data_IF_515792194070
#
_entry.id   IF_515792194070
#
_cell.length_a   1.000
_cell.length_b   1.000
_cell.length_c   1.000
_cell.angle_alpha   90.00
_cell.angle_beta   90.00
_cell.angle_gamma   90.00
#
_symmetry.space_group_name_H-M   'P 1'
#
loop_
_entity.id
_entity.type
_entity.pdbx_description
1 polymer ?
#
# COMPACT_ATOMS: atom_id res chain seq x y z
N UNK A 1 23.21 -13.20 7.69
CA UNK A 1 21.27 -12.81 6.81
C UNK A 1 21.74 -11.76 5.93
N UNK A 2 22.04 -11.14 4.90
CA UNK A 2 22.24 -10.28 4.23
C UNK A 2 20.29 -9.51 3.82
N UNK A 3 20.38 -8.86 4.67
CA UNK A 3 19.54 -7.69 3.92
C UNK A 3 19.44 -7.35 2.69
N UNK A 4 18.67 -7.80 1.58
CA UNK A 4 18.25 -7.63 0.64
C UNK A 4 17.96 -6.36 0.50
N UNK A 5 18.79 -4.92 0.63
CA UNK A 5 18.02 -3.97 0.12
C UNK A 5 17.09 -3.75 -1.61
N UNK A 6 15.89 -3.72 -1.58
CA UNK A 6 15.18 -3.71 -2.66
C UNK A 6 15.11 -2.49 -2.90
N UNK A 7 16.04 -1.82 -4.05
CA UNK A 7 16.39 -0.50 -4.88
C UNK A 7 14.77 -0.62 -5.31
N UNK A 8 13.83 0.01 -4.67
CA UNK A 8 12.95 0.15 -5.36
C UNK A 8 12.81 1.85 -6.58
N UNK A 9 12.52 1.37 -7.80
CA UNK A 9 13.18 2.06 -8.55
C UNK A 9 11.61 3.08 -8.96
N UNK A 10 11.47 4.03 -8.75
CA UNK A 10 9.75 5.06 -8.98
C UNK A 10 9.44 5.20 -10.28
N UNK A 11 10.08 4.53 -11.59
CA UNK A 11 9.84 4.70 -12.98
C UNK A 11 9.06 3.35 -12.92
N UNK A 12 8.58 1.97 -12.61
CA UNK A 12 8.46 0.90 -12.39
C UNK A 12 6.94 0.98 -12.01
N UNK A 13 6.86 1.93 -10.88
CA UNK A 13 5.36 2.59 -10.58
C UNK A 13 4.47 3.47 -11.36
N UNK A 14 5.24 3.93 -11.90
CA UNK A 14 4.10 4.98 -12.59
C UNK A 14 3.67 4.07 -13.77
N UNK A 15 4.43 3.23 -14.80
CA UNK A 15 4.00 2.74 -15.55
C UNK A 15 2.89 1.31 -15.25
N UNK A 16 2.69 1.28 -14.01
CA UNK A 16 1.47 0.43 -13.17
C UNK A 16 0.50 0.65 -12.88
N UNK A 17 0.33 2.11 -12.31
CA UNK A 17 -0.72 3.10 -12.70
C UNK A 17 -1.32 3.42 -13.47
N UNK A 18 -0.35 3.89 -14.68
CA UNK A 18 -1.01 3.94 -16.23
C UNK A 18 -1.89 2.74 -16.94
N UNK A 19 -1.68 1.92 -16.61
CA UNK A 19 -2.47 0.32 -17.03
C UNK A 19 -3.96 0.03 -16.16
N UNK A 20 -3.60 0.60 -14.69
CA UNK A 20 -5.29 0.91 -13.97
C UNK A 20 -6.18 1.78 -14.50
N UNK A 21 -5.68 2.91 -15.09
CA UNK A 21 -6.76 3.91 -15.39
C UNK A 21 -7.14 3.73 -16.65
N UNK A 22 -6.50 3.16 -17.49
CA UNK A 22 -6.64 2.62 -19.05
C UNK A 22 -7.97 1.27 -19.17
N UNK A 23 -8.53 0.63 -17.54
CA UNK A 23 -9.74 -0.68 -17.34
C UNK A 23 -10.76 0.38 -17.03
N UNK A 24 -10.34 1.20 -16.67
CA UNK A 24 -11.94 2.28 -16.36
C UNK A 24 -12.57 2.85 -17.64
N UNK A 25 -12.54 2.73 -18.27
CA UNK A 25 -12.74 3.89 -19.41
C UNK A 25 -13.52 2.30 -20.24
N UNK A 26 -14.15 1.52 -19.62
CA UNK A 26 -15.39 1.02 -20.65
C UNK A 26 -16.52 1.80 -21.02
N UNK A 27 -17.28 1.60 -22.07
CA UNK A 27 -18.36 2.76 -22.24
C UNK A 27 -19.26 2.12 -21.45
N UNK A 28 -19.41 2.95 -20.05
CA UNK A 28 -21.16 2.70 -19.36
C UNK A 28 -22.19 2.66 -20.24
N UNK A 29 -23.16 2.03 -20.13
CA UNK A 29 -24.49 2.53 -21.12
C UNK A 29 -24.94 4.10 -19.96
N UNK A 30 -25.67 4.30 -21.75
CA UNK A 30 -26.04 5.70 -21.18
C UNK A 30 -27.61 5.50 -20.40
N UNK A 31 -27.98 6.51 -19.60
CA UNK A 31 -29.23 6.22 -18.94
C UNK A 31 -29.42 7.78 -18.82
N UNK A 32 -30.30 8.31 -20.17
CA UNK A 32 -30.55 9.53 -20.26
C UNK A 32 -31.20 10.62 -19.32
N UNK A 33 -31.10 11.79 -18.99
CA UNK A 33 -31.11 12.70 -17.54
C UNK A 33 -32.51 12.89 -18.30
N UNK A 34 -33.37 13.00 -16.74
CA UNK A 34 -34.26 13.20 -16.51
C UNK A 34 -34.52 14.76 -16.62
N UNK A 35 -35.31 15.30 -17.62
CA UNK A 35 -34.93 17.13 -17.93
C UNK A 35 -35.80 17.39 -16.91
N UNK A 36 -35.70 18.07 -15.56
CA UNK A 36 -36.31 18.85 -14.55
C UNK A 36 -36.70 20.51 -15.22
N UNK A 37 -37.38 20.85 -16.17
CA UNK A 37 -37.50 22.13 -16.58
C UNK A 37 -38.03 23.01 -14.87
N UNK A 38 -36.77 23.29 -14.23
CA UNK A 38 -37.44 24.75 -13.47
C UNK A 38 -37.50 26.36 -13.92
N UNK A 39 -38.42 26.62 -13.96
CA UNK A 39 -38.05 28.38 -14.62
C UNK A 39 -38.06 29.07 -13.47
N UNK A 40 -36.73 29.44 -13.70
CA UNK A 40 -35.97 30.85 -12.64
C UNK A 40 -36.38 32.32 -13.11
N UNK A 41 -37.35 32.51 -11.85
CA UNK A 41 -38.18 34.40 -12.27
C UNK A 41 -36.45 35.01 -12.33
N UNK A 42 -36.29 35.88 -13.03
CA UNK A 42 -35.07 37.17 -12.96
C UNK A 42 -35.70 38.20 -12.14
N UNK A 43 -35.41 38.35 -10.98
CA UNK A 43 -35.54 39.74 -10.24
C UNK A 43 -34.77 40.84 -10.64
N UNK A 44 -34.69 41.87 -10.91
CA UNK A 44 -33.79 43.02 -11.78
C UNK A 44 -33.34 43.54 -10.53
N UNK A 45 -32.53 43.54 -9.82
CA UNK A 45 -31.98 44.85 -8.81
C UNK A 45 -31.25 45.68 -9.46
N UNK A 46 -31.82 47.24 -8.73
CA UNK A 46 -30.61 47.99 -9.57
C UNK A 46 -29.63 48.32 -8.57
N UNK A 47 -28.26 48.36 -8.97
CA UNK A 47 -27.59 48.95 -8.31
C UNK A 47 -27.26 50.29 -7.97
N UNK A 48 -27.14 50.91 -6.84
CA UNK A 48 -27.19 52.44 -6.01
C UNK A 48 -25.78 52.28 -5.80
N UNK A 49 -25.07 53.36 -6.53
CA UNK A 49 -23.69 53.34 -6.35
C UNK A 49 -23.72 54.49 -5.41
N UNK A 50 -23.48 54.13 -3.81
CA UNK A 50 -22.87 54.85 -2.98
C UNK A 50 -21.24 55.09 -3.23
N UNK A 51 -21.34 56.28 -3.23
CA UNK A 51 -19.76 56.37 -2.89
C UNK A 51 -18.53 56.20 -1.59
N UNK A 52 -17.83 54.89 -1.86
CA UNK A 52 -16.98 54.56 -0.93
C UNK A 52 -16.34 55.55 -0.10
N UNK A 53 -16.38 56.37 0.94
CA UNK A 53 -15.37 56.81 1.42
C UNK A 53 -14.09 55.63 1.85
N UNK A 54 -12.81 56.15 1.17
CA UNK A 54 -11.43 55.18 1.05
C UNK A 54 -11.23 55.78 2.86
N UNK A 55 -10.96 54.25 3.66
CA UNK A 55 -10.63 54.33 4.39
C UNK A 55 -8.97 54.55 4.61
N UNK A 56 -8.73 55.49 5.08
CA UNK A 56 -7.10 55.60 5.17
C UNK A 56 -6.44 54.58 6.68
N UNK A 57 -6.44 53.19 5.92
CA UNK A 57 -5.81 52.07 6.61
C UNK A 57 -4.55 52.70 6.97
N UNK A 58 -3.88 52.82 8.68
CA UNK A 58 -3.03 52.71 9.28
C UNK A 58 -2.30 51.06 8.62
N UNK A 59 -0.80 51.74 8.32
CA UNK A 59 -0.48 50.24 8.04
C UNK A 59 -0.43 49.45 9.53
N UNK A 60 -0.68 48.64 9.42
CA UNK A 60 -0.77 47.31 10.88
C UNK A 60 0.58 47.06 10.41
N UNK A 61 1.60 46.74 11.48
CA UNK A 61 3.01 46.88 11.64
C UNK A 61 3.37 45.39 11.01
N UNK A 62 4.08 45.40 10.28
CA UNK A 62 4.61 43.89 9.66
C UNK A 62 5.28 43.34 10.07
N UNK A 63 4.05 42.09 10.46
CA UNK A 63 4.77 41.00 11.28
C UNK A 63 5.73 40.17 10.25
N UNK A 64 6.70 40.21 11.00
CA UNK A 64 8.09 39.88 10.38
C UNK A 64 8.84 38.98 11.56
N UNK A 65 9.37 37.73 11.02
CA UNK A 65 10.45 36.66 11.93
C UNK A 65 11.61 37.47 12.31
N UNK A 66 12.43 36.76 12.91
CA UNK A 66 14.13 37.44 13.30
C UNK A 66 14.33 37.30 12.01
N UNK A 67 15.13 38.47 11.88
CA UNK A 67 16.08 38.31 10.94
C UNK A 67 17.27 36.77 10.64
N UNK A 68 17.50 36.92 9.78
CA UNK A 68 18.49 35.29 9.95
C UNK A 68 19.62 36.00 10.00
N UNK A 69 20.17 35.97 10.72
CA UNK A 69 22.22 36.53 10.79
C UNK A 69 22.79 35.27 10.49
N UNK A 70 22.51 33.91 10.28
CA UNK A 70 23.37 32.89 9.56
C UNK A 70 24.82 32.04 10.54
N UNK A 71 24.86 32.82 11.76
CA UNK A 71 25.45 32.98 13.10
C UNK A 71 24.94 31.98 14.30
N UNK A 72 23.60 31.43 14.16
CA UNK A 72 23.44 30.94 15.39
C UNK A 72 23.82 29.58 15.38
N UNK A 73 24.02 28.91 16.01
CA UNK A 73 24.60 27.27 16.58
C UNK A 73 23.15 26.98 17.37
N UNK A 74 22.88 25.50 16.92
CA UNK A 74 22.25 24.74 17.84
C UNK A 74 22.65 23.85 18.73
N UNK A 75 22.76 24.15 19.94
CA UNK A 75 23.90 23.58 21.01
C UNK A 75 22.68 23.34 22.22
N UNK A 76 23.56 22.54 23.41
CA UNK A 76 23.08 22.74 24.87
C UNK A 76 21.25 21.76 24.41
N UNK A 77 21.75 20.66 24.02
CA UNK A 77 20.05 20.19 23.87
C UNK A 77 20.95 18.17 24.07
N UNK A 78 20.68 17.36 25.59
CA UNK A 78 20.53 15.71 25.82
C UNK A 78 19.45 14.99 25.36
N UNK A 79 17.99 15.91 25.02
CA UNK A 79 16.80 15.24 25.02
C UNK A 79 15.72 16.08 24.67
N UNK A 80 14.64 15.89 24.21
CA UNK A 80 13.71 16.08 23.74
C UNK A 80 13.24 17.44 24.58
N UNK A 81 13.21 17.69 25.93
CA UNK A 81 12.49 18.83 26.45
C UNK A 81 13.60 20.01 26.45
N UNK A 82 14.92 19.67 26.38
CA UNK A 82 16.08 20.49 26.40
C UNK A 82 16.32 20.99 24.52
N UNK A 83 15.88 20.23 23.71
CA UNK A 83 15.93 20.51 22.29
C UNK A 83 14.97 21.15 21.92
N UNK A 84 13.65 21.54 22.57
CA UNK A 84 12.96 22.56 22.74
C UNK A 84 13.01 23.96 22.89
N UNK A 85 13.90 23.82 24.32
CA UNK A 85 14.55 25.30 24.70
C UNK A 85 15.68 25.76 23.29
N UNK A 86 17.18 24.92 22.42
CA UNK A 86 17.39 24.90 21.72
C UNK A 86 17.22 25.25 20.68
N UNK A 87 16.27 25.00 20.03
CA UNK A 87 15.76 24.92 18.75
C UNK A 87 14.88 26.75 19.02
N UNK A 88 14.26 26.88 20.23
CA UNK A 88 13.76 28.17 19.68
C UNK A 88 14.90 29.28 20.32
N UNK A 89 15.98 29.28 21.03
CA UNK A 89 17.12 29.90 21.23
C UNK A 89 17.70 29.72 19.88
N UNK A 90 18.03 28.76 18.67
CA UNK A 90 18.72 29.17 17.50
C UNK A 90 17.87 29.84 16.95
N UNK A 91 16.56 29.86 16.13
CA UNK A 91 15.86 30.46 15.43
C UNK A 91 15.55 31.49 15.78
N UNK A 92 15.44 32.14 17.25
CA UNK A 92 15.28 33.69 17.24
C UNK A 92 16.50 34.13 17.73
N UNK A 93 17.25 33.86 17.78
CA UNK A 93 19.14 34.54 17.33
C UNK A 93 19.29 34.28 16.24
N UNK A 94 18.50 34.26 15.11
CA UNK A 94 18.86 34.18 13.50
C UNK A 94 19.50 33.07 12.81
N UNK A 95 19.05 31.77 13.40
CA UNK A 95 19.13 30.66 12.60
C UNK A 95 18.24 30.57 11.54
N UNK A 96 18.79 29.60 10.59
CA UNK A 96 17.53 29.32 9.56
C UNK A 96 17.07 27.79 9.80
N UNK A 97 15.27 28.44 10.15
CA UNK A 97 14.84 27.23 10.24
C UNK A 97 15.10 26.22 9.17
N UNK A 98 15.28 26.27 7.88
CA UNK A 98 15.18 25.86 6.62
C UNK A 98 16.52 24.42 7.00
N UNK A 99 17.37 24.91 7.80
CA UNK A 99 18.49 24.05 8.08
C UNK A 99 18.62 23.16 9.33
N UNK A 100 17.43 23.47 9.71
CA UNK A 100 17.29 22.50 11.09
C UNK A 100 17.23 21.05 11.16
N UNK A 101 16.27 20.45 9.35
CA UNK A 101 16.32 19.03 9.23
C UNK A 101 17.78 18.21 8.62
N UNK A 102 18.20 19.31 8.93
CA UNK A 102 20.11 18.83 8.28
C UNK A 102 20.57 18.92 9.88
N UNK A 103 20.75 20.12 10.73
CA UNK A 103 21.21 19.87 11.79
C UNK A 103 20.50 18.53 12.55
N UNK A 104 19.47 18.11 12.85
CA UNK A 104 19.04 17.44 13.64
C UNK A 104 19.47 16.01 12.89
N UNK A 105 19.48 15.51 11.60
CA UNK A 105 20.09 14.37 11.28
C UNK A 105 21.05 14.37 11.67
N UNK A 106 21.87 15.35 12.08
CA UNK A 106 23.35 14.74 12.30
C UNK A 106 23.85 14.76 13.91
N UNK A 107 22.70 14.62 14.63
CA UNK A 107 22.84 14.33 16.01
C UNK A 107 22.54 12.73 16.20
N UNK A 108 23.65 12.22 16.27
CA UNK A 108 23.03 10.55 16.56
C UNK A 108 22.08 10.09 18.13
N UNK A 109 22.17 11.37 18.64
CA UNK A 109 21.36 11.06 20.43
C UNK A 109 20.30 11.49 20.20
N UNK A 110 19.49 11.66 18.94
CA UNK A 110 18.12 11.92 18.99
C UNK A 110 17.11 11.48 17.81
N UNK A 111 16.10 10.03 16.95
CA UNK A 111 15.89 9.87 16.57
C UNK A 111 14.54 11.15 15.91
N UNK A 112 15.04 12.77 15.60
CA UNK A 112 14.60 13.43 15.35
C UNK A 112 14.27 13.84 13.71
N UNK A 113 13.21 14.32 13.51
CA UNK A 113 13.23 14.81 12.19
C UNK A 113 12.12 16.81 12.26
N UNK A 114 12.55 17.29 11.31
CA UNK A 114 12.07 18.46 11.72
C UNK A 114 11.37 18.76 9.79
N UNK A 115 10.47 19.91 9.74
CA UNK A 115 10.27 20.29 8.35
C UNK A 115 9.45 21.49 8.60
N UNK A 116 9.43 22.75 7.62
CA UNK A 116 9.67 24.14 7.51
C UNK A 116 8.59 23.95 6.89
N UNK A 117 7.18 24.92 6.71
CA UNK A 117 6.20 25.06 5.93
C UNK A 117 5.27 26.18 6.36
N UNK A 118 4.38 27.05 5.52
CA UNK A 118 3.23 27.61 5.72
C UNK A 118 2.27 26.63 5.92
N UNK A 119 1.57 26.49 7.11
CA UNK A 119 0.67 25.70 7.25
C UNK A 119 -0.39 26.30 8.23
N UNK A 120 -0.73 27.64 8.42
CA UNK A 120 -1.69 28.29 8.69
C UNK A 120 -2.34 29.27 7.53
N UNK A 121 -1.31 29.44 6.80
CA UNK A 121 -2.06 30.79 5.49
C UNK A 121 -1.79 31.70 6.04
N UNK A 122 -0.85 32.18 7.10
CA UNK A 122 -0.22 33.74 7.03
C UNK A 122 0.84 34.38 6.61
N UNK A 123 1.49 33.72 5.58
CA UNK A 123 2.64 33.55 4.22
C UNK A 123 4.04 33.24 5.61
N UNK A 124 3.93 32.72 6.82
CA UNK A 124 5.51 32.52 7.30
C UNK A 124 5.35 31.40 7.56
N UNK A 125 6.49 30.34 8.06
CA UNK A 125 7.06 29.16 8.16
C UNK A 125 7.20 28.96 9.55
N UNK A 126 5.66 28.17 9.46
CA UNK A 126 6.00 27.01 10.71
C UNK A 126 6.72 25.81 10.85
N UNK A 127 7.36 25.83 11.99
CA UNK A 127 8.72 24.62 12.14
C UNK A 127 8.05 23.73 12.83
N UNK A 128 7.78 22.72 12.38
CA UNK A 128 7.67 21.41 13.18
C UNK A 128 8.85 20.36 13.30
N UNK A 129 8.78 19.63 14.20
CA UNK A 129 9.44 18.90 14.97
C UNK A 129 8.61 17.74 15.28
N UNK A 130 9.32 16.41 15.30
CA UNK A 130 8.76 15.18 15.88
C UNK A 130 10.18 14.78 16.27
N UNK A 131 9.74 14.11 17.57
CA UNK A 131 11.15 12.69 18.22
C UNK A 131 10.78 12.28 18.85
N UNK A 132 11.01 11.65 19.94
CA UNK A 132 10.53 10.20 20.08
C UNK A 132 11.30 10.16 21.83
N UNK A 133 10.91 10.10 23.32
CA UNK A 133 11.13 10.17 24.23
C UNK A 133 11.21 8.70 24.63
N UNK A 134 12.35 7.99 25.54
CA UNK A 134 11.96 6.61 26.27
C UNK A 134 11.40 7.03 27.58
N UNK A 135 10.62 6.53 27.98
CA UNK A 135 10.25 7.11 29.31
C UNK A 135 10.49 5.75 30.09
N UNK A 136 11.68 6.09 30.63
CA UNK A 136 12.19 4.71 31.90
C UNK A 136 11.66 4.74 33.35
N UNK A 137 10.20 3.83 33.41
CA UNK A 137 9.42 3.71 34.59
C UNK A 137 10.30 2.67 34.95
N UNK A 138 10.71 2.80 36.16
CA UNK A 138 11.33 1.42 37.34
C UNK A 138 10.10 0.58 37.29
N UNK A 139 10.27 -0.87 36.35
CA UNK A 139 9.23 -1.80 36.63
C UNK A 139 8.54 -1.90 35.72
N UNK A 140 7.97 -0.94 34.52
CA UNK A 140 7.42 -1.27 33.10
C UNK A 140 8.12 -1.10 32.46
N UNK A 141 7.46 -2.24 31.04
CA UNK A 141 7.90 -1.55 30.09
C UNK A 141 7.94 -0.45 29.39
N UNK A 142 9.19 0.28 28.79
CA UNK A 142 9.60 1.45 28.48
C UNK A 142 8.30 2.23 27.65
N UNK A 143 8.17 2.94 28.11
CA UNK A 143 6.81 3.71 27.24
C UNK A 143 7.26 4.74 26.90
N UNK A 144 7.41 4.07 25.15
CA UNK A 144 8.20 5.52 24.57
C UNK A 144 7.03 6.28 23.75
N UNK A 145 7.11 7.63 23.92
CA UNK A 145 6.15 8.83 23.05
C UNK A 145 7.00 9.19 22.44
N UNK A 146 5.98 9.17 21.43
CA UNK A 146 6.44 10.83 20.00
C UNK A 146 5.78 11.86 20.04
N UNK A 147 6.58 13.16 20.35
CA UNK A 147 6.26 14.80 20.60
C UNK A 147 6.40 15.24 19.10
N UNK A 148 5.26 15.58 18.76
CA UNK A 148 5.14 16.68 17.74
C UNK A 148 5.28 18.11 17.61
N UNK A 149 5.33 19.12 18.11
CA UNK A 149 6.18 20.05 18.12
C UNK A 149 5.83 21.13 17.26
N UNK A 150 5.00 21.86 17.16
CA UNK A 150 4.90 22.98 15.91
C UNK A 150 5.00 24.56 16.64
N UNK A 151 5.95 25.05 16.31
CA UNK A 151 6.53 26.39 16.54
C UNK A 151 6.21 27.65 15.29
N UNK A 152 5.28 28.48 16.08
CA UNK A 152 4.56 29.70 14.59
C UNK A 152 5.44 31.36 15.56
N UNK A 153 5.72 31.88 14.40
CA UNK A 153 6.38 32.76 14.27
C UNK A 153 5.52 33.60 14.68
N UNK A 154 5.60 34.63 15.45
CA UNK A 154 4.69 35.88 16.09
C UNK A 154 5.71 36.72 16.53
N UNK A 155 4.91 38.38 16.14
CA UNK A 155 5.66 39.75 16.95
C UNK A 155 7.31 39.37 17.12
N UNK A 156 8.04 38.96 16.02
CA UNK A 156 9.64 39.26 15.90
C UNK A 156 10.13 38.00 16.55
N UNK A 157 9.31 36.86 17.10
CA UNK A 157 9.71 35.71 17.68
C UNK A 157 8.94 34.34 17.38
N UNK A 158 9.87 33.41 17.42
CA UNK A 158 9.08 32.08 17.27
C UNK A 158 9.00 31.43 18.56
N UNK A 159 7.62 30.55 18.92
CA UNK A 159 7.15 30.42 20.23
C UNK A 159 6.74 28.76 19.63
N UNK A 160 6.51 27.75 20.92
CA UNK A 160 6.03 26.93 20.70
C UNK A 160 4.30 26.80 20.85
N UNK A 161 3.48 27.00 20.11
CA UNK A 161 1.75 27.21 20.11
C UNK A 161 1.34 25.96 19.70
N UNK A 162 1.74 24.87 19.44
CA UNK A 162 1.13 23.30 19.87
C UNK A 162 1.96 22.16 19.50
N UNK A 163 1.69 21.19 20.87
CA UNK A 163 2.25 19.94 20.99
C UNK A 163 1.43 18.37 21.12
N UNK A 164 1.43 17.85 19.99
CA UNK A 164 0.85 16.46 20.08
C UNK A 164 1.63 15.37 20.14
N UNK A 165 0.98 14.18 21.17
CA UNK A 165 1.73 13.66 21.69
C UNK A 165 0.96 11.78 21.34
N UNK A 166 1.97 10.95 20.82
CA UNK A 166 1.09 9.44 20.45
C UNK A 166 1.97 8.74 21.43
N UNK A 167 1.47 7.72 22.02
CA UNK A 167 1.84 6.66 22.95
C UNK A 167 2.06 5.35 22.11
N UNK A 168 2.89 4.64 22.53
CA UNK A 168 3.48 3.14 22.06
C UNK A 168 4.22 3.51 21.03
N UNK A 169 5.18 4.29 21.14
CA UNK A 169 5.91 4.85 19.39
C UNK A 169 7.33 4.49 19.83
N UNK A 170 8.26 3.31 18.71
CA UNK A 170 9.48 3.83 18.76
C UNK A 170 10.34 5.11 17.77
N UNK A 171 9.48 6.03 16.86
CA UNK A 171 9.83 6.61 16.15
C UNK A 171 9.07 7.76 15.61
N UNK A 172 9.29 8.70 15.11
CA UNK A 172 8.46 9.56 14.44
C UNK A 172 8.91 10.52 13.58
N UNK A 173 8.65 9.91 12.14
CA UNK A 173 9.70 10.26 11.07
C UNK A 173 8.77 11.31 10.57
N UNK A 174 8.80 12.64 10.04
CA UNK A 174 8.15 13.45 8.99
C UNK A 174 8.40 13.40 8.17
N UNK A 175 7.76 12.94 6.99
CA UNK A 175 8.06 12.05 5.90
C UNK A 175 7.82 13.70 4.44
N UNK A 176 7.01 14.59 4.61
CA UNK A 176 6.68 15.45 3.44
C UNK A 176 5.27 16.55 4.07
N UNK A 177 5.19 17.41 3.28
CA UNK A 177 4.31 18.32 2.96
C UNK A 177 3.62 18.15 2.02
N UNK A 178 1.86 17.85 2.58
CA UNK A 178 1.13 17.90 1.22
C UNK A 178 -0.01 18.34 1.79
N UNK A 179 -1.01 18.91 0.26
CA UNK A 179 -2.04 19.51 0.76
C UNK A 179 -3.08 18.39 0.43
N UNK A 180 -3.66 17.78 1.11
CA UNK A 180 -4.62 16.39 1.56
C UNK A 180 -6.13 16.94 0.58
N UNK A 181 -6.43 18.47 1.11
CA UNK A 181 -7.68 18.72 0.52
C UNK A 181 -7.82 20.17 -0.63
N UNK A 182 -7.86 19.95 -1.50
CA UNK A 182 -7.09 20.84 -2.87
C UNK A 182 -7.52 22.25 -2.54
N UNK A 183 -8.76 22.72 -1.59
CA UNK A 183 -8.94 24.13 -1.11
C UNK A 183 -8.66 24.62 0.02
N UNK A 184 -8.05 23.37 0.97
CA UNK A 184 -7.07 24.09 2.41
C UNK A 184 -6.08 24.01 2.32
N UNK A 185 -5.49 24.17 3.25
CA UNK A 185 -3.92 24.47 3.69
C UNK A 185 -3.69 23.24 3.60
N UNK A 186 -1.85 23.37 3.52
CA UNK A 186 -1.03 21.71 3.29
C UNK A 186 -0.52 21.38 4.76
N UNK A 187 -0.85 19.81 5.24
CA UNK A 187 -0.61 19.40 6.45
C UNK A 187 1.40 18.11 6.49
N UNK A 188 1.53 18.41 7.04
CA UNK A 188 2.62 17.86 7.78
C UNK A 188 2.43 16.28 7.86
N UNK A 189 2.96 15.65 6.94
CA UNK A 189 2.90 13.80 7.37
C UNK A 189 3.82 13.36 7.47
N UNK A 190 3.10 12.39 9.02
CA UNK A 190 4.48 11.88 9.87
C UNK A 190 3.94 10.64 10.08
N UNK A 191 4.93 9.51 9.69
CA UNK A 191 5.02 8.16 10.07
C UNK A 191 5.53 7.77 11.54
N UNK A 192 5.05 7.37 12.07
CA UNK A 192 4.94 6.65 13.58
C UNK A 192 5.23 5.39 13.63
N UNK A 193 6.10 5.01 14.07
CA UNK A 193 6.40 3.46 14.16
C UNK A 193 5.95 3.10 15.44
N UNK A 194 5.12 1.81 15.75
CA UNK A 194 4.72 1.50 16.94
C UNK A 194 6.24 0.62 17.88
N UNK A 195 5.99 1.18 19.33
CA UNK A 195 7.41 0.20 19.68
C UNK A 195 6.90 -1.47 20.21
N UNK A 196 5.44 -1.30 20.39
CA UNK A 196 4.99 -3.23 20.52
C UNK A 196 3.60 -3.19 19.43
N UNK A 197 3.91 -4.46 18.88
CA UNK A 197 3.23 -4.88 17.63
C UNK A 197 4.67 -4.11 16.20
N UNK A 198 4.22 -5.34 14.89
CA UNK A 198 4.97 -4.72 13.58
C UNK A 198 3.92 -3.82 12.93
N UNK A 199 3.65 -2.49 13.64
CA UNK A 199 2.65 -1.47 12.93
C UNK A 199 3.29 0.04 12.49
N UNK A 200 2.71 0.51 11.62
CA UNK A 200 3.17 1.51 11.43
C UNK A 200 2.01 2.21 11.24
N UNK A 201 1.63 3.49 11.69
CA UNK A 201 0.36 4.15 11.60
C UNK A 201 1.23 5.72 10.79
N UNK A 202 -0.18 6.30 10.31
CA UNK A 202 0.29 8.01 9.83
C UNK A 202 -0.65 8.84 10.13
N UNK A 203 -0.11 9.53 10.19
CA UNK A 203 -0.63 11.32 10.90
C UNK A 203 -0.73 12.24 10.06
N UNK A 204 -1.51 13.20 9.67
CA UNK A 204 -0.93 14.88 9.23
C UNK A 204 -1.55 15.59 10.36
N UNK A 205 -0.68 16.60 10.29
CA UNK A 205 -0.44 17.51 11.16
C UNK A 205 -0.68 18.76 10.67
N UNK A 206 -1.57 19.80 10.67
CA UNK A 206 -1.93 21.14 10.28
C UNK A 206 -3.05 21.74 10.71
N UNK A 207 -3.11 23.11 10.44
CA UNK A 207 -4.33 24.06 10.73
C UNK A 207 -5.75 23.86 9.87
N UNK A 208 -6.65 23.59 10.45
CA UNK A 208 -8.00 23.47 10.04
C UNK A 208 -8.76 23.50 10.88
N UNK A 209 -10.35 24.66 10.19
CA UNK A 209 -10.97 25.09 11.28
C UNK A 209 -10.58 25.92 12.30
N UNK A 210 -9.68 26.83 11.98
CA UNK A 210 -9.24 27.70 12.83
C UNK A 210 -7.97 27.35 14.11
N UNK A 211 -7.90 25.89 13.65
CA UNK A 211 -6.87 25.38 14.92
C UNK A 211 -5.97 23.97 14.62
N UNK A 212 -5.30 23.80 15.34
CA UNK A 212 -4.22 22.73 14.94
C UNK A 212 -5.13 21.44 15.20
N UNK A 213 -4.74 20.54 14.84
CA UNK A 213 -5.98 19.17 14.16
C UNK A 213 -4.52 18.03 13.95
N UNK A 214 -5.00 17.06 14.63
CA UNK A 214 -4.27 15.71 14.33
C UNK A 214 -5.50 14.98 13.17
N UNK A 215 -4.79 14.60 12.17
CA UNK A 215 -5.60 13.68 11.27
C UNK A 215 -5.48 12.05 11.45
N UNK A 216 -6.10 11.29 11.79
CA UNK A 216 -4.99 9.44 11.31
C UNK A 216 -5.70 9.51 9.72
N UNK A 217 -4.43 9.10 8.92
CA UNK A 217 -4.67 8.89 7.52
C UNK A 217 -4.91 7.19 7.62
N UNK A 218 -4.22 6.48 8.10
CA UNK A 218 -4.12 5.11 8.05
C UNK A 218 -3.10 4.27 8.72
N UNK A 219 -2.72 2.84 8.85
CA UNK A 219 -1.66 1.89 9.28
C UNK A 219 -1.51 1.17 8.03
N UNK A 220 -0.35 0.34 8.29
CA UNK A 220 0.21 -1.15 8.14
C UNK A 220 1.16 -1.14 8.74
N UNK A 221 1.60 -2.07 8.21
CA UNK A 221 2.94 -3.36 8.82
C UNK A 221 4.17 -2.44 9.18
N UNK A 222 5.31 -3.09 9.60
CA UNK A 222 6.95 -2.37 9.86
C UNK A 222 7.13 -2.59 8.14
N UNK A 223 7.43 -1.15 7.73
CA UNK A 223 8.52 -1.37 6.58
C UNK A 223 7.17 -0.63 5.54
N UNK A 224 6.03 -0.43 5.61
CA UNK A 224 5.23 0.22 4.89
C UNK A 224 5.43 1.45 4.30
N UNK A 225 4.99 2.11 3.27
CA UNK A 225 5.14 3.05 2.15
C UNK A 225 4.01 3.98 2.48
N UNK A 226 3.73 5.29 2.61
CA UNK A 226 2.36 5.76 2.38
C UNK A 226 2.56 7.17 0.91
N UNK A 227 1.35 7.18 0.07
CA UNK A 227 1.28 8.03 -0.92
C UNK A 227 -0.09 8.50 -0.54
N UNK A 228 -0.30 9.97 -1.08
CA UNK A 228 -1.73 10.49 -1.46
C UNK A 228 -1.82 10.77 -2.78
N UNK A 229 -3.26 10.49 -3.05
CA UNK A 229 -3.45 10.93 -4.66
C UNK A 229 -4.98 10.88 -4.75
N UNK A 230 -5.41 11.88 -5.10
CA UNK A 230 -6.80 11.71 -5.47
C UNK A 230 -7.38 10.53 -7.06
N UNK A 231 -7.86 9.45 -6.69
CA UNK A 231 -7.98 8.38 -7.43
C UNK A 231 -9.29 8.86 -8.45
N UNK A 232 -10.44 9.20 -7.17
CA UNK A 232 -11.84 10.14 -7.70
C UNK A 232 -12.04 11.38 -8.27
N UNK A 233 -10.79 11.92 -8.08
CA UNK A 233 -11.00 13.66 -8.74
C UNK A 233 -12.28 14.51 -8.00
N UNK A 234 -11.91 14.02 -6.61
CA UNK A 234 -13.27 14.92 -5.27
C UNK A 234 -12.89 16.42 -4.95
N UNK A 235 -11.23 16.14 -4.66
CA UNK A 235 -10.69 17.31 -4.50
C UNK A 235 -9.82 17.00 -3.03
N UNK A 236 -10.03 15.30 -2.71
CA UNK A 236 -9.82 14.79 -1.61
C UNK A 236 -8.70 13.76 -1.60
N UNK A 237 -7.24 13.59 -1.51
CA UNK A 237 -6.47 12.64 -1.69
C UNK A 237 -6.89 11.69 -0.90
N UNK A 238 -6.81 10.43 -1.65
CA UNK A 238 -7.31 9.29 -0.88
C UNK A 238 -5.41 8.71 -0.15
N UNK A 239 -5.58 8.10 0.72
CA UNK A 239 -4.25 7.39 1.60
C UNK A 239 -4.27 5.81 1.20
N UNK A 240 -3.13 5.62 0.42
CA UNK A 240 -2.37 4.51 -0.44
C UNK A 240 -1.57 4.30 0.55
N UNK A 241 -1.61 2.98 1.30
CA UNK A 241 -0.62 2.49 1.98
C UNK A 241 0.18 1.06 1.48
N UNK A 242 1.02 1.10 1.33
CA UNK A 242 2.41 0.15 0.73
C UNK A 242 1.94 -0.75 1.34
N UNK A 243 1.44 -1.66 2.09
CA UNK A 243 1.92 -2.90 3.16
C UNK A 243 2.94 -3.88 2.44
N UNK A 244 4.15 -3.69 3.00
CA UNK A 244 5.05 -4.68 2.89
C UNK A 244 4.34 -6.19 3.65
N UNK A 245 4.26 -7.17 2.92
CA UNK A 245 3.48 -8.45 3.82
C UNK A 245 5.04 -8.84 3.92
N UNK A 246 5.79 -8.44 5.28
CA UNK A 246 6.93 -9.42 5.49
C UNK A 246 6.43 -10.48 6.82
N UNK A 247 6.06 -11.67 5.92
CA UNK A 247 5.98 -12.91 6.11
C UNK A 247 7.33 -13.33 6.44
N UNK A 248 7.54 -13.60 7.79
CA UNK A 248 8.66 -14.61 7.98
C UNK A 248 8.81 -15.86 7.19
N UNK A 249 9.46 -16.94 6.83
CA UNK A 249 10.14 -17.90 6.65
C UNK A 249 8.16 -18.76 6.22
N UNK A 250 7.79 -18.62 7.31
CA UNK A 250 6.51 -19.50 7.91
C UNK A 250 4.92 -18.93 6.77
N UNK A 251 5.02 -17.50 6.66
CA UNK A 251 3.78 -16.61 5.84
C UNK A 251 3.76 -17.23 4.10
N UNK A 252 4.95 -17.43 3.96
CA UNK A 252 5.18 -17.94 2.74
C UNK A 252 5.90 -16.47 1.83
N UNK A 253 4.97 -16.49 0.30
CA UNK A 253 5.64 -15.68 -0.27
C UNK A 253 4.68 -14.40 -0.49
N UNK A 254 6.10 -13.23 0.04
CA UNK A 254 5.19 -11.65 0.75
C UNK A 254 4.96 -11.24 -0.74
N UNK A 255 3.92 -10.51 -0.78
CA UNK A 255 3.34 -9.80 -1.42
C UNK A 255 3.03 -8.68 -0.97
N UNK A 256 3.14 -7.23 -1.97
CA UNK A 256 2.83 -6.51 -1.46
C UNK A 256 1.49 -5.98 -1.61
N UNK A 257 0.70 -5.15 -0.64
CA UNK A 257 -0.77 -5.08 -0.70
C UNK A 257 -0.87 -3.68 -0.46
N UNK A 258 -1.33 -2.82 -1.30
CA UNK A 258 -2.13 -1.61 -1.09
C UNK A 258 -3.67 -1.47 -0.59
N UNK A 259 -3.14 -0.68 0.65
CA UNK A 259 -4.50 -0.22 1.44
C UNK A 259 -5.09 0.95 1.23
N UNK A 260 -6.46 0.76 0.83
CA UNK A 260 -6.62 2.20 0.38
C UNK A 260 -7.31 3.36 1.65
N UNK A 261 -7.25 4.40 1.69
CA UNK A 261 -8.04 4.92 2.93
C UNK A 261 -8.72 6.32 2.37
N UNK A 262 -10.20 6.26 2.86
CA UNK A 262 -10.96 7.22 2.00
C UNK A 262 -11.50 8.36 3.11
N UNK A 263 -11.53 9.26 3.00
CA UNK A 263 -12.21 10.66 3.71
C UNK A 263 -13.93 10.15 4.09
N UNK A 264 -14.46 10.31 4.39
CA UNK A 264 -15.93 10.32 4.90
C UNK A 264 -16.59 11.29 5.28
N UNK A 265 -15.86 12.74 5.50
CA UNK A 265 -16.27 13.60 6.12
C UNK A 265 -15.24 14.10 7.37
N UNK A 266 -15.41 13.11 7.83
CA UNK A 266 -14.47 13.46 9.25
C UNK A 266 -13.52 12.42 9.61
N UNK A 267 -13.01 11.47 9.32
CA UNK A 267 -11.66 10.72 9.29
C UNK A 267 -12.09 10.23 8.18
N UNK A 268 -10.39 9.47 7.79
CA UNK A 268 -10.01 8.60 7.17
C UNK A 268 -10.14 6.67 7.92
N UNK A 269 -11.02 6.42 6.68
CA UNK A 269 -11.43 4.79 6.87
C UNK A 269 -11.17 4.40 5.66
N UNK A 270 -10.96 2.95 6.14
CA UNK A 270 -10.10 2.02 5.27
C UNK A 270 -11.91 1.52 4.27
N UNK A 271 -11.27 1.80 2.84
CA UNK A 271 -12.09 1.80 1.70
C UNK A 271 -12.21 0.26 1.37
N UNK A 272 -11.12 0.15 0.46
CA UNK A 272 -10.56 -1.69 0.01
C UNK A 272 -9.06 -1.37 0.28
N UNK A 273 -8.53 -2.84 -0.37
CA UNK A 273 -7.60 -3.27 -0.73
C UNK A 273 -7.17 -3.90 -1.88
N UNK A 274 -5.79 -3.26 -2.74
CA UNK A 274 -5.87 -4.13 -3.80
C UNK A 274 -4.15 -4.70 -3.96
N UNK A 275 -4.46 -5.69 -4.45
CA UNK A 275 -2.92 -6.65 -4.55
C UNK A 275 -2.72 -6.58 -5.58
N UNK A 276 -1.20 -5.47 -6.19
CA UNK A 276 -0.71 -5.37 -7.26
C UNK A 276 0.12 -6.91 -7.82
N UNK A 277 0.45 -6.89 -9.43
CA UNK A 277 0.94 -7.79 -9.97
C UNK A 277 2.27 -8.49 -9.04
N UNK A 278 2.19 -9.41 -8.65
CA UNK A 278 3.27 -10.25 -7.83
C UNK A 278 4.32 -10.37 -8.52
N UNK A 279 5.65 -10.74 -7.86
CA UNK A 279 6.73 -11.04 -8.55
C UNK A 279 7.13 -12.67 -8.64
N UNK A 280 6.14 -13.07 -8.18
CA UNK A 280 6.53 -14.73 -7.48
C UNK A 280 4.83 -15.35 -8.90
N UNK A 281 5.24 -16.65 -9.17
CA UNK A 281 4.09 -17.34 -9.65
C UNK A 281 2.89 -17.75 -8.54
N UNK A 282 3.14 -17.82 -7.60
CA UNK A 282 2.35 -18.45 -6.50
C UNK A 282 1.46 -17.36 -6.34
N UNK A 283 1.61 -16.29 -6.58
CA UNK A 283 0.58 -15.10 -6.54
C UNK A 283 -0.36 -15.01 -7.36
N UNK A 284 0.28 -15.35 -8.45
CA UNK A 284 -0.79 -15.60 -9.91
C UNK A 284 -1.61 -16.82 -9.94
N UNK A 285 -1.21 -17.94 -9.16
CA UNK A 285 -1.84 -19.18 -9.34
C UNK A 285 -2.93 -19.12 -7.90
N UNK A 286 -2.95 -18.05 -7.07
CA UNK A 286 -3.51 -17.39 -5.96
C UNK A 286 -4.72 -16.85 -6.64
N UNK A 287 -4.38 -15.45 -7.32
CA UNK A 287 -4.97 -14.67 -7.85
C UNK A 287 -6.22 -15.30 -8.89
N UNK A 288 -5.71 -16.61 -10.15
CA UNK A 288 -5.86 -17.39 -10.69
C UNK A 288 -6.94 -18.46 -9.87
N UNK A 289 -6.82 -18.49 -8.65
CA UNK A 289 -7.90 -19.37 -8.04
C UNK A 289 -9.26 -18.59 -7.34
N UNK A 290 -8.56 -17.50 -6.87
CA UNK A 290 -10.01 -16.47 -6.42
C UNK A 290 -10.63 -15.84 -7.62
N UNK A 291 -9.84 -15.46 -8.63
CA UNK A 291 -10.97 -15.17 -10.01
C UNK A 291 -11.78 -16.35 -10.31
N UNK A 292 -11.61 -17.28 -10.48
CA UNK A 292 -12.50 -18.75 -10.59
C UNK A 292 -13.32 -18.76 -9.56
N UNK A 293 -13.59 -18.99 -7.94
CA UNK A 293 -13.86 -18.90 -6.99
C UNK A 293 -15.27 -17.65 -6.86
N UNK A 294 -14.78 -17.15 -7.67
CA UNK A 294 -15.79 -15.18 -8.15
C UNK A 294 -16.82 -15.65 -9.49
N UNK A 295 -16.52 -16.90 -10.02
CA UNK A 295 -17.00 -17.32 -11.54
C UNK A 295 -16.65 -16.23 -12.34
N UNK A 296 -15.65 -15.93 -12.15
CA UNK A 296 -14.66 -15.17 -13.50
C UNK A 296 -13.13 -15.64 -14.07
N UNK A 297 -14.44 -16.59 -14.79
CA UNK A 297 -13.04 -17.97 -15.57
C UNK A 297 -11.98 -17.25 -16.42
N UNK A 298 -12.43 -16.12 -17.06
CA UNK A 298 -11.86 -15.58 -17.80
C UNK A 298 -10.87 -15.15 -17.58
N UNK A 299 -11.25 -14.21 -16.30
CA UNK A 299 -9.77 -14.01 -15.42
C UNK A 299 -8.95 -14.41 -15.13
N UNK A 300 -9.19 -15.79 -14.33
CA UNK A 300 -8.84 -16.79 -14.21
C UNK A 300 -8.22 -17.40 -14.80
N UNK A 301 -8.42 -17.81 -16.25
CA UNK A 301 -7.41 -18.04 -17.25
C UNK A 301 -6.18 -17.28 -17.63
N UNK A 302 -6.33 -15.95 -17.42
CA UNK A 302 -5.36 -15.13 -17.63
C UNK A 302 -4.37 -14.36 -16.15
N UNK A 303 -4.54 -15.08 -15.22
CA UNK A 303 -3.52 -15.13 -14.20
C UNK A 303 -3.12 -16.73 -14.55
N UNK A 304 -3.69 -17.60 -14.70
CA UNK A 304 -3.10 -18.77 -14.66
C UNK A 304 -2.21 -19.25 -16.07
N UNK A 305 -2.34 -18.20 -17.33
CA UNK A 305 -1.77 -17.75 -18.18
C UNK A 305 -0.19 -17.50 -17.71
N UNK A 306 -0.44 -16.33 -16.94
CA UNK A 306 0.87 -15.72 -17.02
C UNK A 306 1.66 -16.81 -15.45
N UNK A 307 0.96 -17.41 -14.91
CA UNK A 307 1.84 -18.47 -13.98
C UNK A 307 2.13 -19.39 -14.88
N UNK A 308 1.67 -19.57 -15.72
CA UNK A 308 2.18 -21.00 -16.52
C UNK A 308 3.39 -20.67 -17.52
N UNK A 309 3.47 -19.57 -18.49
CA UNK A 309 4.39 -18.74 -19.30
C UNK A 309 5.09 -17.69 -19.30
N UNK A 310 5.19 -16.83 -18.33
CA UNK A 310 6.04 -15.82 -17.79
C UNK A 310 6.87 -15.84 -16.99
N UNK A 311 8.33 -16.40 -17.64
CA UNK A 311 9.42 -16.97 -17.47
C UNK A 311 10.30 -15.96 -16.39
N UNK A 312 9.75 -14.31 -16.05
CA UNK A 312 10.71 -13.62 -15.08
C UNK A 312 9.65 -13.63 -14.14
N UNK A 313 8.81 -14.33 -13.19
CA UNK A 313 8.46 -14.72 -12.48
C UNK A 313 9.31 -15.46 -11.63
N UNK A 314 9.58 -15.35 -10.47
CA UNK A 314 10.10 -16.38 -9.44
C UNK A 314 9.19 -17.17 -9.25
N UNK A 315 10.14 -18.34 -8.92
CA UNK A 315 9.18 -19.92 -8.00
C UNK A 315 9.26 -19.78 -6.97
N UNK A 316 8.13 -19.85 -5.93
CA UNK A 316 8.36 -19.87 -4.72
C UNK A 316 8.19 -21.56 -3.95
N UNK A 317 8.73 -21.93 -3.13
CA UNK A 317 9.29 -23.19 -3.12
C UNK A 317 8.23 -23.74 -1.90
N UNK A 318 7.58 -24.57 -1.30
CA UNK A 318 6.79 -25.40 -0.23
C UNK A 318 7.59 -25.48 0.57
N UNK A 319 6.95 -25.92 1.41
CA UNK A 319 7.57 -26.41 2.99
C UNK A 319 8.71 -28.32 2.56
N UNK A 320 7.89 -28.77 1.63
CA UNK A 320 8.38 -30.12 1.72
C UNK A 320 9.51 -29.72 0.72
N UNK A 321 9.74 -28.85 -0.10
CA UNK A 321 10.92 -28.90 -1.50
C UNK A 321 11.94 -28.15 -0.87
N UNK A 322 11.83 -27.31 0.68
CA UNK A 322 12.71 -26.92 1.07
C UNK A 322 13.47 -28.11 2.51
N UNK A 323 12.38 -28.87 2.81
CA UNK A 323 12.91 -29.87 3.49
C UNK A 323 13.87 -30.97 3.16
N UNK A 324 13.46 -31.25 1.87
CA UNK A 324 14.02 -32.77 0.80
C UNK A 324 15.15 -32.10 0.03
N UNK A 325 15.45 -30.45 0.15
CA UNK A 325 16.65 -29.86 -0.51
C UNK A 325 15.84 -29.76 -2.41
N UNK A 326 14.85 -29.79 -2.73
CA UNK A 326 14.30 -30.12 -3.87
C UNK A 326 14.31 -28.64 -4.53
N UNK A 327 14.55 -27.62 -3.79
CA UNK A 327 14.00 -26.26 -4.47
C UNK A 327 13.49 -25.92 -5.61
N UNK A 328 14.60 -26.48 -7.00
CA UNK A 328 14.70 -26.62 -8.40
C UNK A 328 13.27 -26.89 -8.86
N UNK A 329 12.69 -27.83 -7.99
CA UNK A 329 11.60 -28.29 -8.32
C UNK A 329 10.34 -27.44 -8.38
N UNK A 330 10.32 -26.25 -7.79
CA UNK A 330 8.95 -25.33 -7.43
C UNK A 330 8.70 -24.76 -8.71
N UNK A 331 9.44 -24.55 -9.62
CA UNK A 331 9.25 -23.82 -10.74
C UNK A 331 8.42 -24.63 -12.02
N UNK A 332 9.21 -26.08 -12.09
CA UNK A 332 7.86 -26.61 -13.26
C UNK A 332 6.58 -27.39 -12.81
N UNK A 333 6.51 -27.30 -11.20
CA UNK A 333 5.22 -27.70 -10.61
C UNK A 333 4.25 -26.91 -10.95
N UNK A 334 4.64 -25.67 -10.63
CA UNK A 334 3.89 -25.12 -10.49
C UNK A 334 3.55 -23.77 -11.62
N UNK A 335 3.99 -24.26 -12.84
CA UNK A 335 4.03 -24.11 -14.25
C UNK A 335 2.72 -25.28 -14.84
N UNK A 336 3.44 -26.32 -14.49
CA UNK A 336 2.35 -27.79 -14.59
C UNK A 336 1.12 -27.54 -14.35
N UNK A 337 0.77 -27.16 -12.86
CA UNK A 337 -0.42 -27.03 -12.13
C UNK A 337 -0.93 -25.85 -12.39
N UNK A 338 -0.69 -24.46 -13.08
CA UNK A 338 -1.05 -23.22 -13.73
C UNK A 338 -1.99 -24.29 -14.81
N UNK A 339 -1.20 -24.87 -16.35
CA UNK A 339 -1.75 -25.27 -17.28
C UNK A 339 -2.56 -26.08 -17.04
N UNK A 340 -2.35 -27.11 -15.75
CA UNK A 340 -3.65 -27.68 -15.76
C UNK A 340 -4.93 -27.12 -15.27
N UNK A 341 -4.98 -26.58 -14.69
CA UNK A 341 -5.80 -25.29 -14.06
C UNK A 341 -6.24 -24.49 -15.24
N UNK A 342 -6.36 -24.16 -16.28
CA UNK A 342 -6.20 -23.80 -17.57
C UNK A 342 -7.56 -24.73 -18.54
N UNK A 343 -6.37 -25.89 -18.63
CA UNK A 343 -7.80 -26.99 -19.14
C UNK A 343 -8.53 -26.97 -18.28
N UNK A 344 -8.68 -27.33 -16.91
CA UNK A 344 -10.09 -27.81 -16.08
C UNK A 344 -11.31 -26.59 -16.23
N UNK A 345 -10.56 -25.18 -16.50
CA UNK A 345 -11.05 -24.34 -16.72
C UNK A 345 -11.85 -24.50 -18.26
N UNK A 346 -11.32 -24.54 -19.44
CA UNK A 346 -11.93 -24.56 -20.27
C UNK A 346 -13.03 -25.37 -20.86
N UNK A 347 -12.64 -27.13 -20.31
CA UNK A 347 -13.20 -27.96 -20.18
C UNK A 347 -14.88 -27.82 -19.90
N UNK A 348 -14.88 -26.87 -18.29
CA UNK A 348 -15.86 -26.41 -17.80
C UNK A 348 -16.63 -25.29 -18.35
N UNK A 349 -16.10 -24.84 -19.90
CA UNK A 349 -16.99 -23.93 -20.64
C UNK A 349 -16.92 -24.73 -21.68
N UNK A 350 -17.16 -26.06 -21.65
CA UNK A 350 -17.36 -26.26 -23.30
C UNK A 350 -16.15 -25.91 -24.52
N UNK A 351 -15.26 -25.84 -23.99
CA UNK A 351 -13.89 -25.24 -24.92
C UNK A 351 -12.84 -26.22 -24.97
N UNK A 352 -13.56 -27.27 -25.90
CA UNK A 352 -12.48 -28.80 -25.90
C UNK A 352 -11.49 -28.17 -26.65
N UNK A 353 -11.62 -27.50 -27.55
CA UNK A 353 -10.44 -27.21 -28.87
C UNK A 353 -9.75 -26.44 -27.87
N UNK A 354 -9.56 -25.79 -26.73
CA UNK A 354 -9.04 -24.59 -26.36
C UNK A 354 -8.11 -25.69 -25.52
N UNK A 355 -8.73 -26.30 -25.11
CA UNK A 355 -8.16 -27.29 -23.54
C UNK A 355 -7.19 -28.24 -24.41
N UNK A 356 -7.02 -28.87 -25.55
CA UNK A 356 -6.56 -30.03 -26.36
C UNK A 356 -5.19 -28.96 -26.46
N UNK A 357 -5.81 -27.51 -27.01
CA UNK A 357 -4.42 -27.14 -27.06
C UNK A 357 -3.31 -26.64 -25.95
N UNK A 358 -4.05 -26.89 -24.93
CA UNK A 358 -3.11 -26.99 -23.82
C UNK A 358 -2.14 -27.62 -23.18
N UNK A 359 -3.47 -29.28 -23.67
CA UNK A 359 -2.75 -30.53 -22.92
C UNK A 359 -1.92 -30.61 -24.01
N UNK A 360 -1.58 -30.24 -25.40
CA UNK A 360 -0.81 -30.91 -26.13
C UNK A 360 0.80 -30.00 -25.80
N UNK A 361 0.86 -28.39 -25.40
CA UNK A 361 1.72 -27.77 -25.18
C UNK A 361 2.56 -28.07 -23.66
N UNK A 362 1.31 -28.61 -22.76
CA UNK A 362 1.83 -29.16 -21.63
C UNK A 362 2.55 -30.65 -21.35
N UNK A 363 2.12 -31.26 -22.66
CA UNK A 363 3.04 -32.24 -23.21
C UNK A 363 4.30 -32.41 -23.88
N UNK A 364 4.57 -31.00 -24.44
CA UNK A 364 5.66 -30.77 -25.21
C UNK A 364 6.63 -30.13 -23.82
N UNK A 365 5.85 -29.48 -22.75
CA UNK A 365 6.93 -28.82 -21.94
C UNK A 365 7.36 -29.53 -20.97
N UNK A 366 6.18 -30.23 -20.00
CA UNK A 366 6.53 -31.44 -19.37
C UNK A 366 6.30 -33.06 -20.17
N UNK A 367 7.69 -33.55 -20.86
CA UNK A 367 8.08 -34.89 -21.69
C UNK A 367 7.75 -35.85 -20.26
N UNK A 368 7.91 -36.88 -20.45
CA UNK A 368 7.97 -38.24 -19.45
C UNK A 368 8.71 -38.62 -19.26
N UNK A 369 8.60 -38.50 -17.58
CA UNK A 369 9.92 -39.07 -16.52
C UNK A 369 10.32 -37.19 -16.10
N UNK A 370 9.88 -36.40 -16.70
CA UNK A 370 10.25 -34.66 -15.90
C UNK A 370 8.98 -34.29 -15.29
N UNK A 371 9.68 -33.56 -14.26
CA UNK A 371 8.94 -32.74 -12.96
C UNK A 371 7.93 -32.17 -13.84
N UNK A 372 6.40 -32.04 -13.03
CA UNK A 372 5.31 -31.68 -13.98
C UNK A 372 5.02 -32.58 -14.59
N UNK A 373 5.38 -33.70 -15.35
CA UNK A 373 4.66 -34.73 -16.12
C UNK A 373 3.56 -35.46 -15.42
N UNK A 374 3.36 -35.13 -13.78
CA UNK A 374 2.21 -35.97 -13.45
C UNK A 374 0.91 -35.28 -13.70
N UNK A 375 0.84 -33.64 -14.07
CA UNK A 375 -0.12 -32.99 -14.58
C UNK A 375 -0.24 -32.77 -15.50
N UNK A 376 0.36 -33.67 -16.97
CA UNK A 376 0.27 -33.74 -18.21
C UNK A 376 -0.96 -35.58 -17.99
N UNK A 377 -0.25 -35.78 -17.30
CA UNK A 377 -1.23 -37.27 -16.68
C UNK A 377 -2.37 -37.26 -16.36
N UNK A 378 -2.63 -36.41 -15.58
CA UNK A 378 -3.76 -35.82 -14.72
C UNK A 378 -4.53 -35.04 -16.07
N UNK A 379 -3.99 -34.48 -16.71
CA UNK A 379 -4.75 -33.37 -17.61
C UNK A 379 -5.24 -34.21 -19.11
N UNK A 380 -4.76 -35.35 -19.24
CA UNK A 380 -5.22 -36.15 -20.47
C UNK A 380 -6.25 -37.54 -20.08
N UNK A 381 -6.16 -37.55 -18.62
CA UNK A 381 -7.29 -38.50 -17.82
C UNK A 381 -8.51 -37.72 -17.60
N UNK A 382 -8.58 -36.40 -17.01
CA UNK A 382 -9.07 -35.68 -17.50
C UNK A 382 -10.24 -35.26 -18.62
N UNK A 383 -9.82 -34.96 -19.54
CA UNK A 383 -10.29 -35.07 -20.41
C UNK A 383 -10.94 -36.54 -21.19
N UNK A 384 -10.26 -37.79 -21.22
CA UNK A 384 -10.99 -38.86 -21.22
C UNK A 384 -12.00 -39.21 -20.63
N UNK A 385 -12.30 -38.60 -19.13
CA UNK A 385 -13.36 -38.51 -18.19
C UNK A 385 -13.90 -37.86 -18.69
N UNK A 386 -13.90 -36.51 -19.60
CA UNK A 386 -15.29 -35.62 -19.89
C UNK A 386 -15.31 -35.94 -21.14
N UNK A 387 -15.14 -36.75 -21.80
CA UNK A 387 -15.71 -37.24 -23.29
C UNK A 387 -17.00 -38.11 -22.58
N UNK A 388 -16.71 -38.86 -21.47
CA UNK A 388 -17.54 -39.67 -21.16
C UNK A 388 -19.00 -39.55 -20.28
N UNK A 389 -18.60 -38.45 -19.44
CA UNK A 389 -19.27 -37.42 -18.40
C UNK A 389 -19.80 -36.53 -18.73
N UNK A 390 -18.96 -35.81 -19.74
CA UNK A 390 -19.80 -33.97 -19.98
C UNK A 390 -19.83 -33.20 -18.80
N UNK A 391 -19.08 -34.09 -17.73
CA UNK A 391 -19.41 -32.76 -16.62
C UNK A 391 -17.44 -32.70 -16.21
N UNK A 392 -17.36 -31.53 -16.17
CA UNK A 392 -16.05 -30.89 -15.66
C UNK A 392 -15.56 -31.04 -14.20
N UNK A 393 -16.29 -30.92 -13.37
CA UNK A 393 -16.30 -31.09 -12.17
C UNK A 393 -16.06 -32.79 -11.16
N UNK A 394 -16.46 -33.26 -12.27
CA UNK A 394 -16.78 -35.06 -12.18
C UNK A 394 -15.36 -35.46 -12.73
N UNK A 395 -15.40 -34.93 -13.80
CA UNK A 395 -13.95 -35.65 -14.58
C UNK A 395 -13.31 -34.89 -13.86
N UNK A 396 -12.79 -33.62 -13.47
CA UNK A 396 -11.78 -33.41 -12.58
C UNK A 396 -11.51 -34.43 -11.17
N UNK A 397 -12.36 -34.63 -10.68
CA UNK A 397 -12.38 -35.13 -8.89
C UNK A 397 -11.88 -37.11 -9.40
N UNK A 398 -12.36 -37.59 -10.74
CA UNK A 398 -11.69 -38.94 -11.39
C UNK A 398 -10.70 -38.68 -11.39
N UNK A 399 -9.92 -37.84 -12.71
CA UNK A 399 -8.07 -37.91 -12.98
C UNK A 399 -7.51 -37.62 -11.79
N UNK A 400 -7.78 -36.76 -10.88
CA UNK A 400 -7.45 -36.23 -9.80
C UNK A 400 -6.69 -37.46 -9.05
N UNK A 401 -7.63 -38.00 -8.73
CA UNK A 401 -7.37 -39.64 -7.97
C UNK A 401 -5.83 -40.09 -8.58
N UNK A 402 -5.50 -40.01 -9.27
CA UNK A 402 -4.01 -40.53 -9.98
C UNK A 402 -3.17 -40.20 -9.03
N UNK A 403 -2.95 -38.54 -8.50
CA UNK A 403 -2.23 -38.13 -8.28
C UNK A 403 -2.23 -38.79 -6.01
N UNK A 404 -3.41 -39.20 -6.14
CA UNK A 404 -3.25 -39.92 -4.84
C UNK A 404 -2.42 -41.42 -4.85
N UNK A 405 -2.86 -42.44 -5.85
CA UNK A 405 -2.46 -43.40 -6.20
C UNK A 405 -0.89 -43.45 -6.90
N UNK A 406 -0.70 -42.50 -7.62
CA UNK A 406 0.28 -43.05 -8.54
C UNK A 406 2.07 -41.53 -8.13
N UNK A 407 1.35 -40.89 -7.66
CA UNK A 407 2.28 -39.21 -7.81
C UNK A 407 2.05 -38.62 -5.97
N UNK A 408 1.70 -39.48 -5.26
CA UNK A 408 1.42 -38.80 -3.90
C UNK A 408 2.30 -38.06 -3.19
N UNK A 409 4.00 -37.85 -3.43
CA UNK A 409 4.60 -36.66 -3.34
C UNK A 409 4.13 -35.11 -3.94
N UNK A 410 3.28 -35.28 -5.01
CA UNK A 410 2.97 -34.10 -5.46
C UNK A 410 1.85 -33.43 -4.76
N UNK A 411 0.89 -33.67 -3.81
CA UNK A 411 -0.40 -33.98 -3.04
C UNK A 411 0.88 -33.59 -1.96
N UNK A 412 1.79 -34.33 -1.31
CA UNK A 412 2.69 -34.29 -0.30
C UNK A 412 2.93 -32.50 0.58
N UNK A 413 3.48 -32.03 -1.25
CA UNK A 413 3.64 -30.88 -0.94
C UNK A 413 4.70 -30.23 -2.27
N UNK A 414 4.30 -30.68 -3.01
CA UNK A 414 4.77 -29.58 -4.36
C UNK A 414 3.94 -28.77 -5.29
N UNK A 415 3.15 -28.69 -4.25
CA UNK A 415 1.82 -27.65 -4.51
C UNK A 415 1.20 -27.38 -3.40
N UNK A 416 0.97 -26.12 -3.31
CA UNK A 416 -0.02 -25.48 -2.32
C UNK A 416 0.20 -26.30 -0.56
N UNK A 417 1.84 -26.24 -0.64
CA UNK A 417 2.21 -25.77 0.73
C UNK A 417 3.43 -24.55 0.89
N UNK A 418 2.94 -23.29 0.36
CA UNK A 418 3.50 -21.93 0.25
C UNK A 418 3.66 -21.17 1.56
N UNK A 419 3.10 -21.70 2.74
CA UNK A 419 3.27 -20.60 3.87
C UNK A 419 1.56 -20.13 4.05
N UNK A 420 0.97 -20.00 5.18
CA UNK A 420 -0.51 -19.63 5.78
C UNK A 420 -0.96 -18.71 4.67
N UNK A 421 -0.43 -17.35 4.55
CA UNK A 421 -0.86 -16.19 4.10
C UNK A 421 -0.95 -16.88 2.37
N UNK A 422 -0.36 -17.96 1.94
CA UNK A 422 -0.95 -17.70 0.26
C UNK A 422 -1.69 -19.42 0.12
N UNK A 423 -2.50 -19.12 -1.12
CA UNK A 423 -3.71 -20.35 -1.31
C UNK A 423 -2.64 -21.70 -1.27
N UNK A 424 -3.59 -22.38 -0.77
CA UNK A 424 -3.29 -23.86 0.13
C UNK A 424 -4.07 -24.88 -0.64
N UNK A 425 -3.44 -25.69 -1.52
CA UNK A 425 -4.51 -26.86 -2.20
C UNK A 425 -4.18 -28.11 -1.23
N UNK A 426 -4.59 -28.69 -0.22
CA UNK A 426 -4.71 -29.29 0.15
C UNK A 426 -5.15 -30.71 0.34
N UNK A 427 -6.18 -30.66 -0.42
CA UNK A 427 -6.57 -31.57 -0.92
C UNK A 427 -6.85 -31.96 -2.34
N UNK A 428 -6.89 -33.01 -3.05
CA UNK A 428 -6.88 -33.60 -4.38
C UNK A 428 -8.77 -32.79 -4.67
N UNK A 429 -9.58 -32.25 -4.17
CA UNK A 429 -11.13 -31.65 -4.22
C UNK A 429 -10.72 -30.38 -5.14
N UNK A 430 -9.70 -29.46 -4.17
CA UNK A 430 -9.48 -27.93 -4.16
C UNK A 430 -8.85 -27.74 -5.21
N UNK A 431 -8.50 -28.94 -6.47
CA UNK A 431 -7.82 -28.86 -7.88
C UNK A 431 -9.04 -28.51 -8.59
N UNK A 432 -9.81 -28.85 -8.50
CA UNK A 432 -10.97 -29.10 -9.15
C UNK A 432 -12.34 -27.64 -8.70
N UNK A 433 -12.00 -27.09 -7.97
CA UNK A 433 -12.88 -26.58 -7.55
C UNK A 433 -12.96 -24.92 -8.84
N UNK A 434 -14.33 -25.08 -8.80
CA UNK A 434 -14.44 -23.67 -10.05
C UNK A 434 -15.35 -22.59 -9.86
N UNK A 435 -16.21 -22.85 -8.43
CA UNK A 435 -16.93 -22.22 -7.46
C UNK A 435 -17.42 -22.58 -6.47
#
# INVERSE_FOLDING_TARGET
>A
MKYYRNNFHPVIFFLLMAMIALAACAPGQNIPPVLATGTATRAIQTKTNTPEMKATSTPTPEHRCPVLTGGAELKGYSNLVELDAAILDYVNHGGDPASLKSLLASTDLLRVSAAVADLDGDALEEIVVSGSITIINEGSPSDDINLINIYQCSTNAYRLVQSFQTEDVSSGDILFVEQIFEKELPFIIVKIRATIGWGTKYYAFGWRENQWKEIFLGGGLVGSEIMLDDQDGDGTKEVLVLTGNSTGFWGGASRDEIDVFAWNGKNFEYSYSDLPPGDDRVHYLGDGADASKKGNLMMAIAYYEIAARDSNLSSYFTTYELTENQTELAEPYQKAFAFFRIVVIWFSQNRVDMADEVIHEMSESFPDGTPGNEFVVVAKEFATQYEVTHKAMTSCLEAVKILDTDYPDVLKGHIGDWGFMNVSYSATSEFCKLN
#
